data_IF_817844489393
#
_entry.id   IF_817844489393
#
_cell.length_a   1.000
_cell.length_b   1.000
_cell.length_c   1.000
_cell.angle_alpha   90.00
_cell.angle_beta   90.00
_cell.angle_gamma   90.00
#
_symmetry.space_group_name_H-M   'P 1'
#
loop_
_entity.id
_entity.type
_entity.pdbx_description
1 polymer ?
#
# COMPACT_ATOMS: atom_id res chain seq x y z
N UNK A 1 -51.02 -34.90 -11.87
CA UNK A 1 -50.48 -35.55 -12.75
C UNK A 1 -49.49 -34.52 -13.06
N UNK A 2 -49.66 -33.53 -13.41
CA UNK A 2 -48.21 -32.41 -14.01
C UNK A 2 -47.49 -31.50 -13.20
N UNK A 3 -47.56 -31.85 -12.08
CA UNK A 3 -46.45 -31.31 -10.60
C UNK A 3 -45.76 -31.73 -10.15
N UNK A 4 -45.39 -33.38 -10.60
CA UNK A 4 -44.56 -34.36 -9.85
C UNK A 4 -43.24 -34.45 -10.60
N UNK A 5 -43.33 -34.47 -11.63
CA UNK A 5 -42.26 -34.38 -13.25
C UNK A 5 -41.10 -33.67 -13.09
N UNK A 6 -41.55 -31.90 -12.49
CA UNK A 6 -40.57 -31.27 -12.40
C UNK A 6 -39.62 -31.26 -11.55
N UNK A 7 -39.82 -31.98 -9.90
CA UNK A 7 -38.84 -32.44 -9.28
C UNK A 7 -38.22 -33.55 -9.03
N UNK A 8 -38.52 -34.52 -9.96
CA UNK A 8 -37.77 -35.34 -10.37
C UNK A 8 -36.37 -34.85 -11.42
N UNK A 9 -36.52 -34.16 -12.17
CA UNK A 9 -35.54 -33.55 -12.66
C UNK A 9 -34.20 -32.84 -12.00
N UNK A 10 -34.81 -32.02 -11.01
CA UNK A 10 -33.72 -31.40 -10.55
C UNK A 10 -32.90 -31.85 -9.57
N UNK A 11 -33.27 -33.29 -9.03
CA UNK A 11 -32.64 -34.35 -7.85
C UNK A 11 -31.52 -35.19 -9.10
N UNK A 12 -32.14 -35.38 -10.23
CA UNK A 12 -30.81 -35.72 -11.06
C UNK A 12 -29.78 -35.14 -11.39
N UNK A 13 -30.05 -33.85 -11.65
CA UNK A 13 -29.25 -32.75 -12.06
C UNK A 13 -28.27 -32.02 -11.00
N UNK A 14 -28.73 -32.41 -9.35
CA UNK A 14 -27.42 -31.91 -8.25
C UNK A 14 -26.83 -33.36 -7.57
N UNK A 15 -26.63 -34.27 -8.26
CA UNK A 15 -26.09 -35.42 -7.68
C UNK A 15 -24.90 -36.07 -8.78
N UNK A 16 -24.72 -34.85 -9.87
CA UNK A 16 -23.68 -35.12 -10.94
C UNK A 16 -23.21 -33.41 -10.68
N UNK A 17 -23.62 -32.72 -10.13
CA UNK A 17 -23.03 -31.38 -9.91
C UNK A 17 -22.13 -31.62 -8.46
N UNK A 18 -22.41 -32.29 -7.37
CA UNK A 18 -21.72 -32.88 -6.13
C UNK A 18 -20.63 -33.57 -6.41
N UNK A 19 -20.97 -34.56 -7.62
CA UNK A 19 -19.50 -35.17 -7.66
C UNK A 19 -18.21 -34.48 -8.75
N UNK A 20 -18.71 -33.47 -9.63
CA UNK A 20 -17.99 -32.82 -10.06
C UNK A 20 -16.63 -31.78 -9.08
N UNK A 21 -17.69 -31.74 -8.53
CA UNK A 21 -16.76 -30.47 -7.35
C UNK A 21 -15.15 -31.16 -6.74
N UNK A 22 -15.87 -32.53 -6.16
CA UNK A 22 -14.69 -33.61 -5.48
C UNK A 22 -13.74 -33.79 -6.20
N UNK A 23 -13.61 -33.53 -7.30
CA UNK A 23 -12.45 -34.17 -7.87
C UNK A 23 -11.41 -32.70 -8.83
N UNK A 24 -11.97 -31.73 -8.20
CA UNK A 24 -11.28 -30.02 -8.90
C UNK A 24 -10.45 -30.33 -7.39
N UNK A 25 -10.63 -30.64 -5.82
CA UNK A 25 -9.83 -29.99 -5.39
C UNK A 25 -9.20 -31.38 -4.61
N UNK A 26 -9.16 -32.17 -5.35
CA UNK A 26 -7.80 -33.02 -5.48
C UNK A 26 -6.48 -32.76 -6.49
N UNK A 27 -7.04 -31.83 -7.62
CA UNK A 27 -5.93 -31.35 -8.29
C UNK A 27 -5.29 -29.46 -8.31
N UNK A 28 -5.46 -29.34 -7.00
CA UNK A 28 -4.70 -27.75 -6.63
C UNK A 28 -4.14 -28.42 -5.72
N UNK A 29 -3.64 -28.94 -4.73
CA UNK A 29 -2.38 -29.58 -4.00
C UNK A 29 -1.47 -30.20 -4.38
N UNK A 30 -1.28 -30.66 -5.50
CA UNK A 30 -0.31 -31.77 -6.30
C UNK A 30 0.59 -31.41 -7.70
N UNK A 31 0.87 -29.81 -8.06
CA UNK A 31 1.13 -29.38 -9.19
C UNK A 31 2.56 -28.93 -9.01
N UNK A 32 3.40 -28.88 -7.86
CA UNK A 32 4.90 -28.75 -7.31
C UNK A 32 5.60 -30.32 -7.34
N UNK A 33 6.34 -29.88 -8.47
CA UNK A 33 7.46 -31.33 -8.53
C UNK A 33 6.93 -32.61 -9.42
N UNK A 34 7.03 -32.38 -10.68
CA UNK A 34 7.68 -33.55 -11.41
C UNK A 34 8.55 -32.67 -12.58
N UNK A 35 9.97 -32.81 -12.73
CA UNK A 35 10.55 -33.11 -14.28
C UNK A 35 11.98 -32.77 -13.50
N UNK A 36 12.75 -33.84 -13.27
CA UNK A 36 13.31 -34.96 -14.15
C UNK A 36 14.24 -34.55 -13.84
N UNK A 37 15.21 -35.38 -12.93
CA UNK A 37 16.40 -35.54 -12.32
C UNK A 37 16.69 -37.20 -13.08
N UNK A 38 17.50 -37.20 -14.17
CA UNK A 38 18.28 -38.05 -14.52
C UNK A 38 19.35 -37.70 -15.80
N UNK A 39 20.80 -37.32 -15.36
CA UNK A 39 21.58 -37.50 -16.08
C UNK A 39 22.67 -37.41 -15.68
N UNK A 40 23.52 -38.72 -14.72
CA UNK A 40 24.35 -39.25 -15.75
C UNK A 40 25.66 -38.49 -15.86
N UNK A 41 26.73 -38.17 -15.18
CA UNK A 41 28.20 -38.68 -15.52
C UNK A 41 29.10 -37.82 -14.43
N UNK A 42 28.83 -38.04 -13.59
CA UNK A 42 30.80 -37.74 -12.78
C UNK A 42 31.41 -38.95 -13.29
N UNK A 43 32.49 -38.56 -14.52
CA UNK A 43 33.12 -38.51 -15.38
C UNK A 43 34.73 -38.73 -14.52
N UNK A 44 35.11 -39.44 -13.86
CA UNK A 44 36.68 -40.15 -13.22
C UNK A 44 37.39 -39.54 -15.25
N UNK A 45 38.70 -38.37 -14.96
CA UNK A 45 39.76 -38.68 -15.86
C UNK A 45 40.57 -37.24 -15.57
N UNK A 46 41.40 -37.87 -14.81
CA UNK A 46 43.22 -37.83 -14.92
C UNK A 46 43.26 -36.91 -15.96
N UNK A 47 44.42 -36.62 -15.74
CA UNK A 47 46.19 -35.62 -16.30
C UNK A 47 45.79 -35.75 -17.69
N UNK A 48 46.52 -34.34 -18.13
CA UNK A 48 47.67 -34.32 -19.19
C UNK A 48 48.20 -32.60 -19.02
N UNK A 49 49.59 -32.67 -18.98
CA UNK A 49 49.49 -31.11 -19.49
C UNK A 49 50.44 -31.08 -20.86
N UNK A 50 50.07 -29.56 -21.35
CA UNK A 50 51.06 -29.29 -22.48
C UNK A 50 50.78 -27.74 -22.64
N UNK A 51 51.51 -26.61 -22.30
CA UNK A 51 51.71 -25.96 -23.51
C UNK A 51 51.86 -26.06 -24.98
N UNK A 52 51.35 -24.39 -25.45
CA UNK A 52 51.66 -24.15 -27.15
C UNK A 52 50.64 -22.88 -27.10
N UNK A 53 51.79 -21.87 -27.26
CA UNK A 53 51.85 -20.51 -27.97
C UNK A 53 50.42 -20.50 -28.91
N UNK A 54 49.72 -18.77 -29.31
CA UNK A 54 49.78 -17.86 -29.82
C UNK A 54 49.14 -17.93 -31.26
N UNK A 55 48.47 -16.50 -31.75
CA UNK A 55 47.74 -16.60 -32.21
C UNK A 55 46.56 -17.05 -32.96
N UNK A 56 44.87 -16.31 -32.90
CA UNK A 56 44.92 -14.99 -33.75
C UNK A 56 43.65 -14.21 -33.04
N UNK A 57 44.53 -13.21 -33.28
CA UNK A 57 43.07 -11.65 -33.25
C UNK A 57 43.32 -11.35 -34.44
N UNK A 58 41.83 -12.09 -34.70
CA UNK A 58 41.14 -11.20 -36.23
C UNK A 58 40.33 -10.22 -35.49
N UNK A 59 40.99 -9.45 -36.45
CA UNK A 59 40.49 -7.97 -36.48
C UNK A 59 39.32 -7.94 -37.04
N UNK A 60 38.20 -7.85 -36.33
CA UNK A 60 36.91 -7.37 -37.14
C UNK A 60 36.85 -6.21 -37.45
N UNK A 61 36.28 -5.92 -38.95
CA UNK A 61 36.48 -4.51 -39.45
C UNK A 61 35.23 -4.09 -38.90
N UNK A 62 35.65 -2.65 -38.75
CA UNK A 62 35.00 -1.61 -38.27
C UNK A 62 33.61 -1.19 -39.22
N UNK A 63 32.53 -1.46 -39.10
CA UNK A 63 31.53 -1.15 -39.21
C UNK A 63 30.92 -0.12 -39.12
N UNK A 64 30.75 1.33 -39.52
CA UNK A 64 30.72 2.32 -38.73
C UNK A 64 29.68 2.38 -38.08
N UNK A 65 28.95 2.06 -37.15
CA UNK A 65 28.31 2.50 -35.91
C UNK A 65 27.71 3.54 -36.15
N UNK A 66 27.02 4.01 -37.17
CA UNK A 66 26.07 5.11 -37.07
C UNK A 66 25.32 5.59 -35.85
N UNK A 67 26.01 6.29 -35.16
CA UNK A 67 25.51 6.37 -33.51
C UNK A 67 23.98 6.99 -33.58
N UNK A 68 22.84 6.18 -33.72
CA UNK A 68 21.89 6.32 -33.48
C UNK A 68 21.96 6.98 -32.52
N UNK A 69 21.31 8.45 -32.05
CA UNK A 69 21.20 9.23 -31.02
C UNK A 69 19.69 9.07 -30.41
N UNK A 70 19.21 7.55 -30.33
CA UNK A 70 17.82 7.49 -29.86
C UNK A 70 18.53 6.72 -28.18
N UNK A 71 18.46 7.78 -28.01
CA UNK A 71 18.37 7.54 -25.99
C UNK A 71 16.97 7.87 -25.86
N UNK A 72 16.21 6.69 -26.35
CA UNK A 72 15.28 6.53 -25.76
C UNK A 72 15.17 4.88 -24.64
N UNK A 73 14.74 5.12 -23.98
CA UNK A 73 14.67 3.80 -23.03
C UNK A 73 13.47 3.15 -23.67
N UNK A 74 13.97 1.71 -24.55
CA UNK A 74 13.56 0.58 -25.35
C UNK A 74 13.26 -0.17 -24.25
N UNK A 75 12.04 -0.64 -24.16
CA UNK A 75 11.45 -1.66 -23.11
C UNK A 75 9.75 -1.58 -23.26
N UNK A 76 9.62 -3.13 -23.07
CA UNK A 76 8.35 -3.19 -22.95
C UNK A 76 7.18 -2.10 -22.20
N UNK A 77 7.60 -1.52 -20.89
CA UNK A 77 7.46 -1.01 -19.63
C UNK A 77 7.29 0.77 -20.41
N UNK A 78 7.67 0.93 -21.91
CA UNK A 78 7.71 2.10 -22.99
C UNK A 78 6.73 1.86 -24.15
N UNK A 79 6.83 0.90 -24.19
CA UNK A 79 5.82 0.48 -25.36
C UNK A 79 4.12 1.23 -24.67
N UNK A 80 3.16 1.29 -25.70
CA UNK A 80 1.92 2.00 -25.62
C UNK A 80 1.19 0.66 -24.92
N UNK A 81 1.12 -0.62 -25.21
CA UNK A 81 0.73 -1.56 -24.22
C UNK A 81 1.02 -1.54 -23.01
N UNK A 82 3.00 -1.70 -22.47
CA UNK A 82 3.14 -1.56 -21.27
C UNK A 82 2.77 -0.25 -20.47
N UNK A 83 2.75 0.80 -21.00
CA UNK A 83 1.74 2.15 -20.38
C UNK A 83 0.34 1.52 -20.24
N UNK A 84 -0.41 0.69 -21.57
CA UNK A 84 -1.96 1.17 -20.84
C UNK A 84 -2.09 0.02 -19.57
N UNK A 85 -1.51 -0.97 -19.37
CA UNK A 85 -1.00 -2.06 -18.30
C UNK A 85 -1.12 -1.26 -17.02
N UNK A 86 -0.04 -0.50 -16.96
CA UNK A 86 0.47 0.45 -15.85
C UNK A 86 -0.46 1.27 -15.41
N UNK A 87 -1.65 2.58 -16.47
CA UNK A 87 -2.46 2.75 -16.05
C UNK A 87 -3.28 1.83 -15.41
N UNK A 88 -3.67 0.72 -16.17
CA UNK A 88 -4.89 -0.25 -15.30
C UNK A 88 -4.05 -0.82 -14.18
N UNK A 89 -3.31 -0.97 -13.77
CA UNK A 89 -2.43 -1.60 -12.52
C UNK A 89 -2.98 -0.31 -11.58
N UNK A 90 -2.76 1.07 -12.12
CA UNK A 90 -2.81 2.24 -10.84
C UNK A 90 -4.13 2.66 -10.55
N UNK A 91 -5.24 2.21 -11.76
CA UNK A 91 -6.54 2.31 -11.91
C UNK A 91 -7.46 1.14 -10.49
N UNK A 92 -6.73 -0.14 -10.51
CA UNK A 92 -6.83 -0.96 -9.41
C UNK A 92 -6.12 -0.72 -8.18
N UNK A 93 -5.13 0.30 -7.93
CA UNK A 93 -4.62 0.55 -6.84
C UNK A 93 -5.49 1.90 -6.25
N UNK A 94 -6.35 2.78 -7.20
CA UNK A 94 -7.23 3.76 -6.80
C UNK A 94 -8.60 3.37 -6.17
N UNK A 95 -8.98 2.34 -6.89
CA UNK A 95 -10.07 1.54 -6.62
C UNK A 95 -9.97 1.17 -5.02
N UNK A 96 -8.59 0.47 -4.57
CA UNK A 96 -8.60 -0.15 -3.41
C UNK A 96 -8.12 0.94 -2.00
N UNK A 97 -7.57 2.07 -2.60
CA UNK A 97 -7.45 2.63 -1.42
C UNK A 97 -8.46 3.98 -1.29
N UNK A 98 -8.31 4.26 -0.04
CA UNK A 98 -9.42 5.02 0.73
C UNK A 98 -8.62 6.39 0.81
N UNK A 99 -7.31 6.75 0.89
CA UNK A 99 -6.66 7.90 0.54
C UNK A 99 -5.35 7.58 -0.16
N UNK A 100 -5.18 8.54 -0.90
CA UNK A 100 -3.57 8.94 -1.77
C UNK A 100 -3.06 10.38 -0.51
N UNK A 101 -1.70 10.43 -1.01
CA UNK A 101 -0.64 11.49 -0.87
C UNK A 101 0.47 11.28 -1.96
N UNK A 102 1.17 12.48 -2.00
CA UNK A 102 2.35 12.64 -3.03
C UNK A 102 3.50 12.77 -2.36
N UNK A 103 4.20 12.55 -2.26
CA UNK A 103 5.60 12.97 -1.50
C UNK A 103 6.55 13.57 -3.05
N UNK A 104 7.69 13.85 -2.98
CA UNK A 104 8.87 14.79 -3.99
C UNK A 104 9.46 13.41 -4.03
N UNK A 105 9.63 12.54 -5.09
CA UNK A 105 10.99 11.38 -5.03
C UNK A 105 12.66 11.75 -4.97
N UNK A 106 12.58 13.28 -5.87
CA UNK A 106 13.77 13.36 -6.14
C UNK A 106 14.85 13.96 -4.50
N UNK A 107 14.32 13.89 -3.25
CA UNK A 107 14.90 14.41 -2.14
C UNK A 107 15.77 13.51 -1.44
N UNK A 108 15.66 11.86 -1.77
CA UNK A 108 15.44 10.94 -1.02
C UNK A 108 16.67 9.74 -1.55
N UNK A 109 17.42 9.18 -1.08
CA UNK A 109 18.40 8.82 -1.17
C UNK A 109 17.89 6.99 -1.43
N UNK A 110 18.17 6.12 -2.26
CA UNK A 110 17.71 4.82 -2.30
C UNK A 110 17.60 4.13 -1.00
N UNK A 111 19.05 3.82 -0.40
CA UNK A 111 18.55 3.56 1.29
C UNK A 111 17.20 4.31 1.79
N UNK A 112 17.17 5.88 1.49
CA UNK A 112 16.22 6.40 2.77
C UNK A 112 14.81 5.62 1.80
N UNK A 113 14.94 5.57 0.33
CA UNK A 113 13.74 5.14 -0.06
C UNK A 113 13.33 3.67 0.10
N UNK A 114 14.27 2.86 0.59
CA UNK A 114 14.00 1.20 0.85
C UNK A 114 13.77 1.54 2.51
N UNK A 115 14.16 1.85 3.42
CA UNK A 115 13.74 2.40 4.82
C UNK A 115 12.54 2.67 4.83
N UNK A 116 12.32 3.22 3.95
CA UNK A 116 10.69 4.04 4.06
C UNK A 116 9.90 3.15 3.71
N UNK A 117 10.02 2.49 2.67
CA UNK A 117 8.98 1.18 2.23
C UNK A 117 8.79 0.12 3.27
N UNK A 118 9.88 0.47 4.19
CA UNK A 118 9.81 -1.15 4.95
C UNK A 118 9.33 -0.61 6.57
N UNK A 119 9.48 0.60 6.44
CA UNK A 119 8.65 1.69 8.09
C UNK A 119 7.20 1.62 7.46
N UNK A 120 6.59 1.55 6.24
CA UNK A 120 5.27 1.90 5.89
C UNK A 120 4.40 -0.07 6.77
N UNK A 121 3.02 0.43 6.88
CA UNK A 121 2.37 -0.45 7.45
C UNK A 121 1.68 -1.50 6.42
N UNK A 122 1.69 -2.63 7.27
CA UNK A 122 0.92 -3.48 5.92
C UNK A 122 -0.80 -2.65 5.37
N UNK A 123 -0.67 -2.54 4.24
CA UNK A 123 -2.18 -1.64 3.29
C UNK A 123 -1.52 -0.74 2.93
N UNK A 124 -0.24 -0.02 3.38
CA UNK A 124 0.30 0.95 2.00
C UNK A 124 1.17 0.12 0.89
N UNK A 125 0.43 0.71 -0.29
CA UNK A 125 1.42 0.66 -1.43
C UNK A 125 2.24 1.85 -1.95
N UNK A 126 3.58 1.93 -2.16
CA UNK A 126 4.10 3.15 -2.49
C UNK A 126 4.72 2.47 -3.71
N UNK A 127 4.28 3.62 -4.73
CA UNK A 127 5.00 3.78 -6.06
C UNK A 127 5.25 4.83 -6.37
N UNK A 128 6.41 4.90 -7.29
CA UNK A 128 6.91 5.85 -8.18
C UNK A 128 6.03 5.83 -9.55
N UNK A 129 5.28 6.52 -9.85
CA UNK A 129 4.12 6.80 -11.55
C UNK A 129 5.06 8.09 -12.25
N UNK A 130 4.68 7.88 -13.45
CA UNK A 130 4.98 9.31 -14.11
C UNK A 130 3.50 10.42 -14.16
N UNK A 131 3.64 11.68 -14.03
CA UNK A 131 2.70 12.34 -13.72
C UNK A 131 1.76 12.13 -15.01
N UNK A 132 1.88 12.06 -16.08
CA UNK A 132 1.61 11.70 -17.83
C UNK A 132 0.22 10.15 -17.46
N UNK A 133 0.99 9.44 -16.67
CA UNK A 133 0.26 8.25 -16.81
C UNK A 133 -0.57 8.37 -14.83
N UNK A 134 -0.31 8.91 -14.60
CA UNK A 134 -1.18 9.37 -13.24
C UNK A 134 -2.73 10.21 -13.42
N UNK A 135 -2.28 11.19 -14.47
CA UNK A 135 -3.02 11.82 -14.82
C UNK A 135 -4.23 11.20 -15.75
N UNK A 136 -4.14 10.05 -16.74
CA UNK A 136 -4.54 8.97 -17.29
C UNK A 136 -5.62 8.42 -16.29
N UNK A 137 -5.01 7.61 -15.06
CA UNK A 137 -5.12 7.03 -14.09
C UNK A 137 -6.45 7.83 -13.07
N UNK A 138 -6.75 8.78 -12.97
CA UNK A 138 -6.98 10.31 -12.56
C UNK A 138 -8.54 10.22 -13.41
N UNK A 139 -8.82 9.94 -14.57
CA UNK A 139 -9.67 10.58 -15.89
C UNK A 139 -10.35 9.13 -15.31
N UNK A 140 -11.84 9.79 -14.43
CA UNK A 140 -12.49 8.76 -14.77
C UNK A 140 -12.90 8.13 -12.76
N UNK A 141 -11.84 8.84 -12.25
CA UNK A 141 -12.22 8.37 -10.42
C UNK A 141 -12.67 9.62 -10.03
N UNK A 142 -12.60 9.04 -8.69
CA UNK A 142 -13.26 10.46 -7.70
C UNK A 142 -12.00 11.28 -7.32
N UNK A 143 -10.65 10.99 -7.56
CA UNK A 143 -9.43 11.64 -7.26
C UNK A 143 -9.59 12.24 -8.16
N UNK A 144 -10.11 13.29 -8.59
CA UNK A 144 -9.95 14.45 -10.04
C UNK A 144 -9.10 15.34 -9.46
N UNK A 145 -9.35 15.93 -7.68
CA UNK A 145 -8.72 16.94 -7.18
C UNK A 145 -7.32 16.78 -7.54
N UNK A 146 -6.48 15.51 -7.10
CA UNK A 146 -5.06 14.92 -7.53
C UNK A 146 -4.21 15.44 -8.05
N UNK A 147 -4.95 15.80 -9.11
CA UNK A 147 -4.08 16.60 -10.73
C UNK A 147 -3.36 17.48 -10.07
N UNK A 148 -3.65 18.48 -9.45
CA UNK A 148 -2.94 19.40 -8.80
C UNK A 148 -1.60 18.98 -7.97
N UNK A 149 -1.44 18.52 -7.95
CA UNK A 149 -0.41 17.39 -7.86
C UNK A 149 0.46 16.79 -8.40
N UNK A 150 -0.04 16.60 -9.64
CA UNK A 150 0.72 16.24 -10.79
C UNK A 150 2.16 16.97 -11.54
N UNK A 151 2.88 18.12 -10.23
CA UNK A 151 3.91 18.82 -10.93
C UNK A 151 5.14 18.29 -9.93
N UNK A 152 6.10 18.34 -11.03
CA UNK A 152 7.82 17.87 -10.13
C UNK A 152 7.94 15.83 -10.43
N UNK A 153 8.74 15.77 -9.48
CA UNK A 153 8.69 14.61 -9.81
C UNK A 153 8.13 13.59 -8.19
N UNK A 154 7.07 12.80 -8.21
CA UNK A 154 6.17 12.54 -7.72
C UNK A 154 6.28 11.01 -7.21
N UNK A 155 6.21 10.58 -6.03
CA UNK A 155 6.15 9.01 -5.41
C UNK A 155 4.29 9.62 -4.59
N UNK A 156 3.61 8.23 -5.39
CA UNK A 156 2.52 8.18 -4.64
C UNK A 156 2.33 6.88 -3.23
N UNK A 157 1.72 7.31 -2.33
CA UNK A 157 1.10 6.18 -1.50
C UNK A 157 -0.23 6.13 -1.44
N UNK A 158 -0.95 5.14 -1.43
CA UNK A 158 -1.84 4.36 -1.76
C UNK A 158 -2.30 3.80 -0.39
N UNK A 159 -3.39 4.06 0.08
CA UNK A 159 -3.80 3.59 1.65
C UNK A 159 -4.80 2.73 1.70
N UNK A 160 -4.80 1.44 1.91
CA UNK A 160 -6.18 0.91 1.98
C UNK A 160 -7.00 1.22 3.51
N UNK A 161 -6.16 0.62 4.88
CA UNK A 161 -6.81 0.73 5.63
C UNK A 161 -6.38 1.58 6.59
N UNK A 162 -5.26 2.06 7.10
CA UNK A 162 -4.47 2.70 8.09
C UNK A 162 -4.02 3.92 7.81
N UNK A 163 -4.81 5.13 7.33
CA UNK A 163 -4.24 6.31 6.81
C UNK A 163 -3.47 6.79 8.27
N UNK A 164 -3.94 7.15 9.64
CA UNK A 164 -3.47 7.62 10.28
C UNK A 164 -1.90 7.09 10.80
N UNK A 165 -1.88 6.06 10.92
CA UNK A 165 -0.43 5.17 11.06
C UNK A 165 0.44 5.13 10.04
N UNK A 166 0.20 5.15 8.67
CA UNK A 166 0.81 5.72 7.75
C UNK A 166 1.89 7.11 7.77
N UNK A 167 0.58 7.89 7.61
CA UNK A 167 1.30 9.44 8.22
C UNK A 167 2.38 9.45 9.33
N UNK A 168 2.02 9.13 10.27
CA UNK A 168 2.75 9.20 11.51
C UNK A 168 3.92 8.01 11.58
N UNK A 169 4.04 7.10 10.70
CA UNK A 169 5.21 6.28 10.27
C UNK A 169 6.13 7.72 9.18
N UNK A 170 5.63 8.65 8.19
CA UNK A 170 6.00 9.34 7.37
C UNK A 170 6.48 10.33 8.61
N UNK A 171 5.64 11.04 9.61
CA UNK A 171 6.22 12.20 10.07
C UNK A 171 7.30 11.38 10.97
N UNK A 172 7.49 10.11 11.50
CA UNK A 172 8.96 9.32 11.98
C UNK A 172 9.79 9.70 11.35
N UNK A 173 9.44 9.18 10.18
CA UNK A 173 10.90 9.32 9.12
C UNK A 173 11.67 10.57 8.68
N UNK A 174 10.34 11.44 8.39
CA UNK A 174 11.13 12.50 8.32
C UNK A 174 11.90 13.18 9.48
N UNK A 175 11.28 12.93 10.65
CA UNK A 175 12.22 13.43 12.04
C UNK A 175 13.11 12.72 12.01
N UNK A 176 13.77 11.00 11.64
CA UNK A 176 14.88 10.28 11.95
C UNK A 176 15.71 11.07 10.51
N UNK A 177 15.27 11.47 9.64
CA UNK A 177 16.19 11.60 8.29
C UNK A 177 16.67 13.36 8.26
N UNK A 178 16.11 13.90 9.56
CA UNK A 178 16.18 15.67 9.54
C UNK A 178 16.22 16.81 8.42
N UNK A 179 15.15 16.29 7.52
CA UNK A 179 15.37 16.82 6.18
C UNK A 179 13.99 17.64 6.19
N UNK A 180 13.54 18.40 7.22
CA UNK A 180 12.17 18.94 7.02
C UNK A 180 11.79 19.59 6.00
N UNK A 181 12.96 21.00 5.31
CA UNK A 181 12.56 21.69 4.53
C UNK A 181 12.75 20.89 3.05
N UNK A 182 13.17 19.77 2.94
CA UNK A 182 13.52 19.21 0.93
C UNK A 182 11.91 18.19 1.11
N UNK A 183 11.41 18.04 1.93
CA UNK A 183 10.38 16.65 1.90
C UNK A 183 8.81 16.96 2.32
N UNK A 184 8.57 18.24 1.98
CA UNK A 184 7.18 18.93 2.10
C UNK A 184 6.31 17.68 1.23
N UNK A 185 5.12 17.34 1.79
CA UNK A 185 4.37 16.74 1.26
C UNK A 185 3.73 17.78 0.17
N UNK A 186 3.26 17.56 -0.91
CA UNK A 186 2.74 18.86 -1.88
C UNK A 186 0.93 18.53 -1.60
N UNK A 187 0.66 17.46 -0.76
CA UNK A 187 -0.89 17.12 -0.51
C UNK A 187 -1.42 16.16 -0.60
N UNK A 188 -2.63 15.70 0.14
CA UNK A 188 -3.02 14.09 -0.29
C UNK A 188 -4.63 14.22 -0.38
N UNK A 189 -5.15 13.67 -1.14
CA UNK A 189 -6.86 13.82 -1.41
C UNK A 189 -7.45 12.13 -0.76
N UNK A 190 -8.04 12.85 0.04
CA UNK A 190 -9.64 11.59 0.50
C UNK A 190 -10.87 11.97 0.12
N UNK A 191 -11.50 11.14 0.46
CA UNK A 191 -13.27 11.78 0.45
C UNK A 191 -13.43 12.70 -0.64
N UNK A 192 -12.74 12.76 -1.73
CA UNK A 192 -12.92 13.89 -3.06
C UNK A 192 -12.15 15.65 -2.72
N UNK A 193 -11.82 15.49 -1.73
CA UNK A 193 -10.93 16.69 -1.13
C UNK A 193 -9.28 17.16 -0.80
N UNK A 194 -9.25 17.43 -1.52
CA UNK A 194 -7.90 17.77 -1.45
C UNK A 194 -7.30 18.56 -0.01
N UNK A 195 -6.44 18.23 0.35
CA UNK A 195 -5.88 18.23 1.25
C UNK A 195 -4.12 18.82 1.41
N UNK A 196 -4.24 20.39 1.72
CA UNK A 196 -2.61 20.48 1.88
C UNK A 196 -1.50 20.20 2.87
N UNK A 197 -0.21 20.55 2.75
CA UNK A 197 0.72 20.19 3.53
C UNK A 197 0.45 20.02 5.01
N UNK A 198 -0.52 21.17 5.53
CA UNK A 198 -1.06 21.29 6.63
C UNK A 198 -2.55 20.55 7.52
N UNK A 199 -3.17 20.36 6.17
CA UNK A 199 -4.39 19.52 6.18
C UNK A 199 -3.65 17.86 6.10
N UNK A 200 -3.01 17.35 5.64
CA UNK A 200 -2.28 16.31 5.68
C UNK A 200 -1.51 15.72 7.29
N UNK A 201 -1.09 16.76 7.63
CA UNK A 201 -0.74 16.83 9.56
C UNK A 201 -1.70 17.10 10.39
N UNK A 202 -2.55 17.13 9.85
CA UNK A 202 -3.85 17.16 11.10
C UNK A 202 -4.54 15.80 11.01
N UNK A 203 -4.94 15.21 9.62
CA UNK A 203 -4.86 13.90 9.55
C UNK A 203 -3.94 12.33 10.19
N UNK A 204 -2.40 12.93 9.98
CA UNK A 204 -1.85 12.40 10.94
C UNK A 204 -1.75 12.29 12.70
N UNK A 205 -2.43 13.62 13.05
CA UNK A 205 -2.99 13.48 14.79
C UNK A 205 -4.01 12.83 14.96
N UNK A 206 -4.90 12.12 14.07
CA UNK A 206 -5.80 11.37 14.48
C UNK A 206 -5.04 9.99 14.84
N UNK A 207 -6.33 9.29 15.97
CA UNK A 207 -5.87 8.39 16.62
C UNK A 207 -6.09 6.93 15.77
N UNK A 208 -5.47 5.61 16.17
CA UNK A 208 -5.98 4.73 15.28
C UNK A 208 -7.57 4.16 15.24
N UNK A 209 -7.83 3.54 14.26
CA UNK A 209 -9.57 3.55 14.02
C UNK A 209 -10.38 2.62 15.48
N UNK A 210 -9.46 1.65 15.83
CA UNK A 210 -9.74 1.33 17.09
C UNK A 210 -10.03 2.46 18.60
N UNK A 211 -8.91 2.80 18.60
CA UNK A 211 -8.77 4.50 19.63
C UNK A 211 -10.30 5.37 19.31
N UNK A 212 -10.54 5.76 17.92
CA UNK A 212 -11.16 6.92 17.25
C UNK A 212 -12.87 5.94 17.73
N UNK A 213 -12.66 5.19 17.50
CA UNK A 213 -14.12 4.43 18.06
C UNK A 213 -14.14 4.38 19.63
N UNK A 214 -13.18 4.05 20.36
CA UNK A 214 -13.02 4.16 21.77
C UNK A 214 -13.55 6.18 22.31
N UNK A 215 -12.74 6.85 21.36
CA UNK A 215 -13.38 8.47 21.51
C UNK A 215 -14.62 8.39 21.21
N UNK A 216 -15.57 7.83 20.09
CA UNK A 216 -16.96 8.01 20.29
C UNK A 216 -17.61 7.81 21.08
N UNK A 217 -17.45 6.36 21.52
CA UNK A 217 -17.98 5.84 22.43
C UNK A 217 -18.20 6.34 23.82
N UNK A 218 -16.82 6.71 24.31
CA UNK A 218 -16.36 7.34 25.42
C UNK A 218 -16.90 9.12 25.44
N UNK A 219 -16.93 9.18 24.08
CA UNK A 219 -18.22 10.70 24.08
C UNK A 219 -19.80 10.66 24.12
N UNK A 220 -20.13 9.52 23.46
CA UNK A 220 -21.58 9.27 23.87
C UNK A 220 -21.56 9.08 25.94
N UNK A 221 -20.97 7.64 26.17
CA UNK A 221 -20.74 7.77 27.69
C UNK A 221 -20.84 8.93 28.19
N UNK A 222 -19.92 10.48 28.19
CA UNK A 222 -19.62 11.36 28.57
C UNK A 222 -21.02 11.84 28.72
N UNK A 223 -22.11 12.65 27.70
CA UNK A 223 -22.80 13.20 28.23
C UNK A 223 -23.97 12.54 29.12
N UNK A 224 -24.21 11.48 29.33
CA UNK A 224 -25.33 11.14 30.42
C UNK A 224 -24.78 11.11 31.48
N UNK A 225 -23.50 11.03 31.65
CA UNK A 225 -22.42 11.07 33.15
C UNK A 225 -22.04 12.19 33.81
N UNK A 226 -22.23 13.55 32.81
CA UNK A 226 -22.09 14.42 32.93
C UNK A 226 -23.41 15.24 33.41
N UNK A 227 -24.39 15.00 33.12
CA UNK A 227 -25.92 15.02 33.23
C UNK A 227 -25.97 14.27 35.09
N UNK A 228 -25.43 13.34 35.18
CA UNK A 228 -25.64 12.56 36.74
C UNK A 228 -24.64 13.58 37.63
N UNK A 229 -23.56 13.60 37.22
CA UNK A 229 -22.84 14.27 37.77
C UNK A 229 -23.17 15.83 38.21
N UNK A 230 -23.76 16.71 37.65
CA UNK A 230 -24.29 17.66 37.47
C UNK A 230 -25.54 17.69 38.89
N UNK A 231 -26.16 16.97 38.41
CA UNK A 231 -27.03 16.24 39.75
C UNK A 231 -26.33 15.49 40.76
N UNK A 232 -25.35 15.47 41.00
CA UNK A 232 -24.59 15.00 42.37
C UNK A 232 -23.60 15.56 42.97
N UNK A 233 -23.24 16.59 42.06
CA UNK A 233 -22.32 18.40 42.53
C UNK A 233 -22.38 18.95 43.53
N UNK A 234 -24.10 19.80 43.50
CA UNK A 234 -24.20 20.43 44.62
C UNK A 234 -24.16 19.88 46.50
N UNK A 235 -24.72 18.35 46.30
CA UNK A 235 -24.93 17.39 47.58
C UNK A 235 -22.87 17.07 47.80
N UNK A 236 -22.36 17.13 46.72
CA UNK A 236 -21.25 16.63 47.42
C UNK A 236 -20.05 17.66 47.21
N UNK A 237 -20.72 18.91 46.97
CA UNK A 237 -20.05 20.47 47.14
C UNK A 237 -20.12 20.59 48.75
N UNK A 238 -21.32 20.49 49.10
CA UNK A 238 -21.78 20.70 50.59
C UNK A 238 -20.80 19.56 51.48
N UNK A 239 -21.01 18.42 51.71
CA UNK A 239 -20.27 17.35 52.46
C UNK A 239 -18.72 17.80 52.00
N UNK A 240 -18.04 18.32 51.16
CA UNK A 240 -16.94 18.78 51.15
C UNK A 240 -16.67 20.25 52.12
N UNK A 241 -17.32 21.15 52.22
CA UNK A 241 -17.35 22.51 52.57
C UNK A 241 -17.71 22.04 54.50
N UNK A 242 -18.25 20.93 54.45
CA UNK A 242 -18.67 20.63 55.84
C UNK A 242 -17.07 20.08 56.43
N UNK A 243 -16.80 19.13 55.55
CA UNK A 243 -15.11 18.77 55.55
C UNK A 243 -14.40 19.58 56.27
N UNK A 244 -14.26 20.48 55.46
CA UNK A 244 -12.93 21.38 55.01
C UNK A 244 -12.82 22.18 56.33
N UNK A 245 -14.54 22.75 56.82
CA UNK A 245 -14.53 23.41 58.19
C UNK A 245 -14.37 22.67 59.14
N UNK A 246 -14.62 20.90 59.37
CA UNK A 246 -14.15 20.22 60.12
C UNK A 246 -12.85 20.41 60.57
N UNK A 247 -11.74 19.97 59.38
CA UNK A 247 -10.78 20.15 59.43
C UNK A 247 -9.57 21.16 59.67
N UNK A 248 -9.97 22.35 59.65
CA UNK A 248 -9.75 23.84 60.22
C UNK A 248 -9.94 24.33 61.94
N UNK A 249 -11.10 23.47 62.71
CA UNK A 249 -11.20 23.24 64.00
C UNK A 249 -10.64 22.50 64.70
N UNK A 250 -9.64 21.50 64.13
CA UNK A 250 -8.34 20.15 64.70
C UNK A 250 -7.09 20.57 64.49
N UNK A 251 -7.02 22.27 64.57
CA UNK A 251 -5.47 23.01 64.42
C UNK A 251 -6.26 23.77 65.20
#
# INVERSE_FOLDING_TARGET
>A
VNHQHRKRRFRSTCSAFSARVSLVVISFHFHSYRLSKTSTMKSVLLFVAAVGSASAFSSQPAGRQTTFLQGGAQGYATSLEGKKETVAQVQGLLENSDMIFSIPASSLTVAQSQKLRQSMPEGTTVKVIKNKLMARAIEGTDYTEASQMLTGANMWFFVEEDISATIKAYKAFIKETGKKDTHDIFGGVMDQTYYDASGVDAIGNLPSKQELYAKIAGSIKAVPTKVARVIKEPNSKLARAIKLAGEKQGE
#
